data_IF_999235055237
#
_entry.id   IF_999235055237
#
_cell.length_a   1.000
_cell.length_b   1.000
_cell.length_c   1.000
_cell.angle_alpha   90.00
_cell.angle_beta   90.00
_cell.angle_gamma   90.00
#
_symmetry.space_group_name_H-M   'P 1'
#
loop_
_entity.id
_entity.type
_entity.pdbx_description
1 polymer ?
#
# COMPACT_ATOMS: atom_id res chain seq x y z
N UNK A 1 -5.17 5.77 -8.33
CA UNK A 1 -6.35 6.64 -7.50
C UNK A 1 -6.58 5.21 -6.17
N UNK A 2 -6.71 6.11 -4.93
CA UNK A 2 -7.25 4.86 -4.25
C UNK A 2 -8.63 4.47 -4.64
N UNK A 3 -9.12 3.44 -3.75
CA UNK A 3 -10.49 2.37 -3.87
C UNK A 3 -11.66 3.57 -2.86
N UNK A 4 -12.72 3.80 -3.94
CA UNK A 4 -13.43 4.81 -2.42
C UNK A 4 -14.86 3.98 -2.32
N UNK A 5 -15.56 4.41 -2.08
CA UNK A 5 -16.79 3.20 -1.29
C UNK A 5 -17.94 3.38 -2.49
N UNK A 6 -17.92 4.45 -3.22
CA UNK A 6 -18.86 4.40 -4.28
C UNK A 6 -18.60 3.66 -5.32
N UNK A 7 -17.32 2.96 -5.44
CA UNK A 7 -16.85 2.39 -7.10
C UNK A 7 -17.28 0.84 -6.43
N UNK A 8 -17.21 0.31 -4.69
CA UNK A 8 -17.84 -0.96 -4.31
C UNK A 8 -18.42 -1.66 -5.50
N UNK A 9 -19.83 -1.25 -5.65
CA UNK A 9 -20.64 -1.90 -6.55
C UNK A 9 -20.59 -2.11 -7.70
N UNK A 10 -19.57 -0.84 -8.35
CA UNK A 10 -19.27 -1.38 -10.00
C UNK A 10 -17.79 -2.36 -10.18
N UNK A 11 -17.39 -2.75 -8.64
CA UNK A 11 -16.69 -3.90 -9.30
C UNK A 11 -17.09 -5.08 -10.07
N UNK A 12 -16.65 -5.96 -10.88
CA UNK A 12 -16.90 -6.97 -11.49
C UNK A 12 -17.44 -7.71 -10.52
N UNK A 13 -18.51 -8.85 -10.46
CA UNK A 13 -19.62 -9.39 -9.26
C UNK A 13 -20.08 -9.07 -8.36
N UNK A 14 -20.16 -7.33 -7.95
CA UNK A 14 -20.41 -6.73 -6.96
C UNK A 14 -21.74 -5.92 -7.04
N UNK A 15 -22.38 -6.16 -8.08
CA UNK A 15 -23.40 -5.10 -8.51
C UNK A 15 -24.76 -5.63 -8.16
N UNK A 16 -24.50 -6.60 -7.41
CA UNK A 16 -25.79 -6.61 -6.20
C UNK A 16 -25.58 -6.14 -4.91
N UNK A 17 -24.49 -5.63 -4.59
CA UNK A 17 -24.20 -4.55 -2.99
C UNK A 17 -24.55 -3.48 -3.21
N UNK A 18 -26.09 -3.07 -2.71
CA UNK A 18 -26.45 -1.94 -2.61
C UNK A 18 -26.01 -0.77 -1.52
N UNK A 19 -25.83 0.42 -2.01
CA UNK A 19 -25.96 1.64 -1.03
C UNK A 19 -27.21 1.76 -0.25
N UNK A 20 -27.46 1.68 1.21
CA UNK A 20 -28.59 2.16 1.36
C UNK A 20 -28.55 3.25 2.35
N UNK A 21 -27.76 3.84 2.76
CA UNK A 21 -27.73 4.97 3.65
C UNK A 21 -26.09 5.57 3.13
N UNK A 22 -26.09 7.05 3.68
CA UNK A 22 -24.97 7.25 3.88
C UNK A 22 -23.83 7.79 3.14
N UNK A 23 -24.83 8.39 1.69
CA UNK A 23 -24.83 9.34 0.77
C UNK A 23 -22.99 10.21 0.17
N UNK A 24 -23.05 10.78 1.96
CA UNK A 24 -21.94 11.84 1.58
C UNK A 24 -21.19 11.14 1.80
N UNK A 25 -20.57 9.88 2.59
CA UNK A 25 -19.51 9.15 2.99
C UNK A 25 -18.79 8.24 1.96
N UNK A 26 -19.70 8.37 0.36
CA UNK A 26 -19.14 7.89 -0.71
C UNK A 26 -17.75 7.66 -1.18
N UNK A 27 -16.99 8.78 -0.47
CA UNK A 27 -16.12 8.90 -1.39
C UNK A 27 -14.90 8.53 -0.07
N UNK A 28 -15.08 8.13 1.02
CA UNK A 28 -14.18 7.44 1.88
C UNK A 28 -13.33 6.63 1.20
N UNK A 29 -11.87 6.95 1.54
CA UNK A 29 -11.41 5.53 0.92
C UNK A 29 -11.39 4.18 1.63
N UNK A 30 -11.11 3.12 1.27
CA UNK A 30 -10.91 2.04 1.11
C UNK A 30 -9.99 1.42 1.88
N UNK A 31 -9.36 0.87 2.81
CA UNK A 31 -7.86 0.70 2.92
C UNK A 31 -7.96 -0.75 3.15
N UNK A 32 -9.16 -1.51 3.61
CA UNK A 32 -8.86 -2.95 3.88
C UNK A 32 -10.13 -3.38 4.06
N UNK A 33 -10.58 -5.13 3.13
CA UNK A 33 -12.09 -5.48 4.06
C UNK A 33 -12.15 -5.94 5.46
N UNK A 34 -12.76 -5.77 6.23
CA UNK A 34 -12.79 -6.43 7.55
C UNK A 34 -14.31 -7.18 8.39
N UNK A 35 -14.07 -8.40 8.76
CA UNK A 35 -14.84 -9.14 9.01
C UNK A 35 -15.42 -9.14 10.32
N UNK A 36 -16.42 -8.35 10.64
CA UNK A 36 -16.78 -8.64 12.31
C UNK A 36 -17.52 -9.37 12.88
N UNK A 37 -17.02 -10.34 13.23
CA UNK A 37 -17.67 -11.32 14.36
C UNK A 37 -18.19 -10.97 15.42
N UNK A 38 -17.75 -10.36 16.42
CA UNK A 38 -17.92 -9.97 17.43
C UNK A 38 -18.95 -8.67 17.60
N UNK A 39 -19.98 -8.36 18.81
CA UNK A 39 -20.80 -7.49 18.70
C UNK A 39 -20.03 -6.00 18.34
N UNK A 40 -18.58 -6.05 18.85
CA UNK A 40 -17.66 -4.84 18.77
C UNK A 40 -16.61 -4.78 18.24
N UNK A 41 -15.98 -4.26 17.28
CA UNK A 41 -15.13 -4.21 16.58
C UNK A 41 -13.75 -2.72 16.52
N UNK A 42 -14.03 -2.30 17.51
CA UNK A 42 -13.27 -0.85 17.96
C UNK A 42 -11.97 -1.21 17.93
N UNK A 43 -11.51 -2.28 18.89
CA UNK A 43 -10.13 -2.71 19.05
C UNK A 43 -9.29 -3.45 18.25
N UNK A 44 -10.31 -3.48 17.23
CA UNK A 44 -9.66 -4.30 15.74
C UNK A 44 -9.54 -3.86 14.31
N UNK A 45 -10.18 -2.18 14.32
CA UNK A 45 -9.82 -1.60 13.44
C UNK A 45 -9.04 -0.25 13.59
N UNK A 46 -8.40 0.36 12.62
CA UNK A 46 -7.60 1.14 12.63
C UNK A 46 -7.92 2.43 12.28
N UNK A 47 -9.18 2.21 11.25
CA UNK A 47 -9.69 3.44 10.36
C UNK A 47 -9.63 3.06 8.74
N UNK A 48 -10.28 3.52 8.30
CA UNK A 48 -10.42 3.34 6.78
C UNK A 48 -10.85 2.06 6.50
N UNK A 49 -11.24 1.10 7.32
CA UNK A 49 -11.91 -0.53 6.91
C UNK A 49 -13.43 -0.16 6.29
N UNK A 50 -13.54 -1.11 5.57
CA UNK A 50 -14.64 -1.61 4.80
C UNK A 50 -15.02 -2.69 5.66
N UNK A 51 -16.08 -2.56 7.22
CA UNK A 51 -16.42 -3.13 7.92
C UNK A 51 -17.91 -4.02 7.59
N UNK A 52 -17.82 -5.87 7.42
CA UNK A 52 -18.47 -6.72 7.22
C UNK A 52 -19.31 -7.13 8.36
N UNK A 53 -20.56 -7.01 8.29
CA UNK A 53 -21.26 -7.60 9.20
C UNK A 53 -22.11 -8.77 8.97
N UNK A 54 -21.95 -10.13 9.77
CA UNK A 54 -22.71 -11.06 9.02
C UNK A 54 -23.59 -11.30 10.33
N UNK A 55 -24.94 -11.79 9.88
CA UNK A 55 -26.11 -12.43 11.06
C UNK A 55 -26.07 -13.86 11.83
N UNK A 56 -24.81 -14.08 11.70
CA UNK A 56 -24.48 -15.33 11.74
C UNK A 56 -24.50 -15.28 13.86
N UNK A 57 -23.76 -14.61 14.48
CA UNK A 57 -24.32 -14.45 15.79
C UNK A 57 -25.94 -13.90 16.35
N UNK A 58 -26.08 -14.24 17.16
CA UNK A 58 -27.39 -13.72 18.03
C UNK A 58 -27.17 -12.38 18.34
N UNK A 59 -26.43 -11.75 18.31
CA UNK A 59 -25.56 -10.28 18.83
C UNK A 59 -26.68 -9.24 17.33
N UNK A 60 -26.98 -9.40 16.56
CA UNK A 60 -26.84 -8.73 15.07
C UNK A 60 -28.28 -8.39 15.16
N UNK A 61 -29.13 -7.70 16.34
CA UNK A 61 -30.44 -6.83 16.46
C UNK A 61 -30.13 -5.50 15.47
N UNK A 62 -31.35 -4.75 15.23
CA UNK A 62 -31.25 -3.32 14.61
C UNK A 62 -30.59 -2.18 15.57
N UNK A 63 -30.81 -2.47 16.99
CA UNK A 63 -29.67 -1.79 18.11
C UNK A 63 -28.74 -1.53 17.92
N UNK A 64 -27.80 -3.51 18.06
CA UNK A 64 -26.72 -3.75 17.57
C UNK A 64 -25.89 -2.98 16.44
N UNK A 65 -27.09 -2.63 14.89
CA UNK A 65 -26.18 -2.14 13.89
C UNK A 65 -25.90 -0.87 14.01
N UNK A 66 -26.86 -0.05 14.65
CA UNK A 66 -26.92 1.17 15.62
C UNK A 66 -25.96 1.30 16.12
N UNK A 67 -25.50 0.16 16.50
CA UNK A 67 -24.09 0.69 17.75
C UNK A 67 -22.97 0.39 17.00
N UNK A 68 -23.28 -0.49 15.97
CA UNK A 68 -22.01 -0.32 14.91
C UNK A 68 -21.83 1.26 14.23
N UNK A 69 -22.82 1.40 13.78
CA UNK A 69 -22.74 2.75 12.91
C UNK A 69 -21.54 4.05 13.80
N UNK A 70 -22.24 3.87 14.84
CA UNK A 70 -21.71 4.86 16.17
C UNK A 70 -20.07 4.73 15.97
N UNK A 71 -19.71 3.56 16.23
CA UNK A 71 -18.83 2.48 16.74
C UNK A 71 -17.61 3.01 15.55
N UNK A 72 -18.39 2.78 14.37
CA UNK A 72 -17.65 2.99 12.81
C UNK A 72 -17.25 4.23 12.67
N UNK A 73 -17.89 5.35 13.28
CA UNK A 73 -18.17 6.99 12.98
C UNK A 73 -16.65 7.08 14.10
N UNK A 74 -16.73 6.49 15.29
CA UNK A 74 -15.44 6.97 15.83
C UNK A 74 -14.69 6.23 15.77
N UNK A 75 -14.36 5.20 15.23
CA UNK A 75 -12.84 4.51 14.40
C UNK A 75 -12.65 5.01 13.42
N UNK A 76 -13.56 5.55 12.30
CA UNK A 76 -13.11 5.97 11.70
C UNK A 76 -13.11 5.03 9.74
N UNK A 77 -13.98 4.05 9.98
CA UNK A 77 -13.96 3.29 9.21
C UNK A 77 -14.67 3.91 7.75
N UNK A 78 -14.35 2.88 6.47
CA UNK A 78 -14.58 3.61 5.36
C UNK A 78 -16.30 3.10 5.28
N UNK A 79 -16.77 2.53 5.81
CA UNK A 79 -18.69 1.97 5.52
C UNK A 79 -18.53 0.65 6.35
N UNK A 80 -19.81 0.47 6.36
CA UNK A 80 -20.39 -0.91 7.26
C UNK A 80 -21.19 -1.75 5.84
N UNK A 81 -20.92 -2.76 5.57
CA UNK A 81 -21.49 -4.12 4.89
C UNK A 81 -22.19 -4.45 5.65
N UNK A 82 -23.63 -4.67 5.58
CA UNK A 82 -24.58 -5.75 6.19
C UNK A 82 -25.09 -7.24 5.08
N UNK A 83 -24.55 -8.13 5.74
CA UNK A 83 -25.60 -9.21 4.88
C UNK A 83 -26.32 -9.36 5.03
N UNK A 84 -27.14 -9.51 4.30
CA UNK A 84 -28.74 -10.21 4.02
C UNK A 84 -29.57 -11.24 3.76
N UNK A 85 -30.48 -11.84 4.07
CA UNK A 85 -31.20 -13.29 3.42
C UNK A 85 -32.25 -13.38 4.67
N UNK A 86 -32.60 -14.79 4.50
CA UNK A 86 -33.89 -15.66 5.06
C UNK A 86 -33.15 -16.14 6.17
N UNK A 87 -31.54 -16.47 6.23
CA UNK A 87 -30.72 -16.75 7.28
C UNK A 87 -30.13 -16.11 8.23
N UNK A 88 -30.37 -14.95 7.56
CA UNK A 88 -29.23 -13.59 8.52
C UNK A 88 -30.25 -12.13 8.84
N UNK A 89 -29.73 -11.55 8.59
CA UNK A 89 -30.90 -10.34 8.74
C UNK A 89 -31.72 -10.27 7.52
N UNK A 90 -32.40 -10.19 7.79
CA UNK A 90 -33.79 -10.44 6.75
C UNK A 90 -33.21 -8.68 5.53
N UNK A 91 -34.43 -7.89 6.30
CA UNK A 91 -34.21 -6.27 5.65
C UNK A 91 -33.37 -5.53 7.05
N UNK A 92 -32.75 -4.48 6.18
CA UNK A 92 -32.59 -3.43 6.62
C UNK A 92 -33.28 -2.52 7.31
N UNK A 93 -33.52 -2.04 8.30
CA UNK A 93 -34.88 -0.85 8.58
C UNK A 93 -34.15 0.04 8.49
N UNK A 94 -34.96 1.08 7.62
CA UNK A 94 -34.95 1.91 7.48
C UNK A 94 -34.51 2.92 8.14
N UNK A 95 -34.79 3.13 9.74
CA UNK A 95 -33.90 3.80 10.84
C UNK A 95 -32.36 3.82 10.26
N UNK A 96 -32.04 2.78 9.65
CA UNK A 96 -30.35 2.61 9.92
C UNK A 96 -29.90 3.49 8.43
N UNK A 97 -30.96 3.63 7.30
CA UNK A 97 -30.36 4.12 6.58
C UNK A 97 -29.86 5.79 6.86
N UNK A 98 -31.31 5.90 7.73
CA UNK A 98 -31.31 7.90 8.08
C UNK A 98 -30.28 7.77 9.48
N UNK A 99 -29.92 6.72 9.82
CA UNK A 99 -28.63 7.16 10.80
C UNK A 99 -27.69 7.15 10.37
N UNK A 100 -27.28 6.15 9.22
CA UNK A 100 -26.05 6.51 8.59
C UNK A 100 -25.68 7.76 7.94
N UNK A 101 -27.31 7.87 6.88
CA UNK A 101 -26.91 9.45 6.50
C UNK A 101 -26.32 10.57 7.16
N UNK A 102 -27.18 10.85 8.59
CA UNK A 102 -26.35 11.41 9.98
C UNK A 102 -24.96 11.00 10.36
N UNK A 103 -24.04 10.39 10.24
CA UNK A 103 -23.38 9.79 10.76
C UNK A 103 -22.19 10.21 9.58
N UNK A 104 -22.71 9.92 8.20
CA UNK A 104 -22.04 10.22 6.60
C UNK A 104 -21.16 9.00 6.43
N UNK A 105 -21.54 7.83 6.62
CA UNK A 105 -21.04 6.42 6.65
C UNK A 105 -21.84 5.50 5.73
N UNK A 106 -21.05 5.24 5.03
CA UNK A 106 -21.69 4.32 3.56
C UNK A 106 -22.37 2.53 4.34
N UNK A 107 -23.54 2.51 4.20
CA UNK A 107 -24.26 1.69 4.77
C UNK A 107 -24.59 0.97 3.20
N UNK A 108 -23.87 -0.43 3.36
CA UNK A 108 -24.41 -1.38 2.01
C UNK A 108 -25.25 -2.38 2.71
N UNK A 109 -25.84 -2.98 1.75
CA UNK A 109 -26.11 -4.29 1.65
C UNK A 109 -25.87 -5.28 0.01
N UNK A 110 -25.36 -6.34 1.74
CA UNK A 110 -25.04 -7.26 0.35
C UNK A 110 -26.11 -8.80 0.20
N UNK A 111 -26.42 -9.64 -0.70
CA UNK A 111 -27.68 -10.29 -0.85
C UNK A 111 -26.69 -11.22 -0.45
N UNK A 112 -26.96 -12.81 0.42
CA UNK A 112 -25.91 -13.82 0.69
C UNK A 112 -25.87 -14.92 -0.38
N UNK A 113 -26.81 -14.47 -1.21
CA UNK A 113 -26.46 -15.43 -2.55
C UNK A 113 -25.13 -14.95 -2.76
N UNK A 114 -24.22 -13.22 -2.68
CA UNK A 114 -23.49 -12.99 -2.73
C UNK A 114 -22.16 -13.84 -1.90
N UNK A 115 -21.08 -14.73 -2.30
CA UNK A 115 -20.39 -15.23 -1.38
C UNK A 115 -19.32 -13.91 -0.77
N UNK A 116 -19.18 -14.11 0.34
CA UNK A 116 -18.44 -13.02 1.24
C UNK A 116 -17.18 -13.61 1.31
N UNK A 117 -16.34 -14.27 0.68
CA UNK A 117 -15.36 -14.85 0.12
C UNK A 117 -14.77 -14.07 -1.18
N UNK A 118 -15.80 -14.11 -1.85
CA UNK A 118 -15.75 -13.49 -3.35
C UNK A 118 -15.91 -12.11 -3.55
N UNK A 119 -16.18 -11.64 -2.89
CA UNK A 119 -16.81 -9.74 -2.36
C UNK A 119 -15.49 -9.57 -1.68
N UNK A 120 -14.93 -9.93 -0.81
CA UNK A 120 -13.74 -9.41 -0.05
C UNK A 120 -12.24 -10.06 -0.73
N UNK A 121 -12.60 -10.95 -1.56
CA UNK A 121 -11.38 -10.80 -2.85
C UNK A 121 -11.58 -10.02 -3.63
N UNK A 122 -12.44 -9.72 -4.26
CA UNK A 122 -12.17 -8.87 -5.54
C UNK A 122 -12.05 -7.51 -5.08
N UNK A 123 -12.46 -6.91 -3.90
CA UNK A 123 -12.32 -5.54 -3.22
C UNK A 123 -10.77 -5.83 -2.70
N UNK A 124 -10.23 -6.71 -2.28
CA UNK A 124 -8.55 -6.94 -1.90
C UNK A 124 -7.29 -6.49 -2.91
N UNK A 125 -8.37 -7.32 -4.37
CA UNK A 125 -7.23 -6.98 -5.49
C UNK A 125 -7.81 -5.74 -6.10
N UNK A 126 -8.56 -5.19 -5.96
CA UNK A 126 -9.09 -3.87 -6.15
C UNK A 126 -8.40 -2.91 -5.36
N UNK A 127 -8.41 -2.86 -4.02
CA UNK A 127 -7.15 -2.02 -3.11
C UNK A 127 -6.08 -2.00 -3.76
N UNK A 128 -5.09 -3.54 -3.85
CA UNK A 128 -3.90 -3.29 -4.38
C UNK A 128 -3.44 -3.33 -6.07
N UNK A 129 -4.49 -3.33 -6.91
CA UNK A 129 -4.15 -2.79 -8.12
C UNK A 129 -4.61 -1.39 -8.20
N UNK A 130 -5.17 -0.72 -7.10
CA UNK A 130 -5.45 0.94 -7.29
C UNK A 130 -3.68 1.38 -6.34
N UNK A 131 -3.42 0.67 -5.29
CA UNK A 131 -2.35 1.20 -5.09
C UNK A 131 -0.65 1.10 -5.66
N UNK A 132 -0.61 0.07 -6.62
CA UNK A 132 -0.09 -0.02 -7.56
C UNK A 132 -0.01 0.81 -9.28
N UNK A 133 -1.23 1.66 -9.04
CA UNK A 133 -1.59 2.42 -10.24
C UNK A 133 -1.55 3.81 -9.44
N UNK A 134 -0.67 4.32 -8.32
CA UNK A 134 -0.11 5.57 -7.57
C UNK A 134 1.01 5.41 -7.19
N UNK A 135 2.00 4.38 -7.59
CA UNK A 135 3.28 3.94 -7.52
C UNK A 135 3.92 5.16 -9.34
N UNK A 136 4.49 5.85 -9.15
CA UNK A 136 4.72 6.52 -9.95
C UNK A 136 5.32 6.02 -11.10
N UNK A 137 5.03 5.61 -12.38
CA UNK A 137 5.98 4.79 -13.29
C UNK A 137 6.75 5.54 -14.15
N UNK A 138 7.51 6.73 -13.42
CA UNK A 138 8.53 7.68 -13.87
C UNK A 138 9.39 6.69 -13.26
N UNK A 139 9.80 5.79 -12.22
CA UNK A 139 10.67 4.92 -12.24
C UNK A 139 10.83 3.83 -12.44
N UNK A 140 11.99 3.19 -12.39
CA UNK A 140 11.94 1.70 -13.32
C UNK A 140 12.19 0.55 -12.06
N UNK A 141 12.48 -0.73 -12.37
CA UNK A 141 12.26 -1.63 -11.66
C UNK A 141 13.40 -1.69 -10.40
N UNK A 142 14.23 -1.11 -10.24
CA UNK A 142 14.72 -0.51 -9.43
C UNK A 142 14.30 0.40 -8.12
N UNK A 143 13.49 0.77 -8.27
CA UNK A 143 12.21 2.69 -7.65
C UNK A 143 11.34 1.64 -7.08
N UNK A 144 10.67 0.74 -7.76
CA UNK A 144 9.45 -0.09 -7.30
C UNK A 144 9.96 -0.86 -6.33
N UNK A 145 11.17 -1.58 -6.54
CA UNK A 145 11.83 -2.16 -5.55
C UNK A 145 12.03 -1.91 -4.23
N UNK A 146 12.73 -0.42 -4.50
CA UNK A 146 13.35 0.74 -3.27
C UNK A 146 12.05 0.66 -2.77
N UNK A 147 10.85 1.70 -3.47
CA UNK A 147 9.58 1.65 -2.67
C UNK A 147 9.03 0.12 -1.73
N UNK A 148 9.27 -0.41 -2.15
CA UNK A 148 8.42 -2.17 -1.73
C UNK A 148 8.86 -2.37 -0.45
N UNK A 149 10.25 -1.93 -0.25
CA UNK A 149 11.07 -2.52 1.12
C UNK A 149 11.40 -1.65 2.05
N UNK A 150 10.85 -0.45 1.50
CA UNK A 150 10.34 0.96 2.93
C UNK A 150 11.78 1.21 3.52
N UNK A 151 11.65 2.82 4.03
CA UNK A 151 13.27 3.73 3.64
C UNK A 151 13.44 3.14 5.11
N UNK A 152 13.11 2.74 6.47
CA UNK A 152 13.50 2.12 7.43
C UNK A 152 14.26 0.90 7.72
N UNK A 153 13.57 -0.27 6.90
CA UNK A 153 14.38 -1.41 6.57
C UNK A 153 15.72 -1.09 5.88
N UNK A 154 15.63 -0.43 4.70
CA UNK A 154 16.65 0.29 4.21
C UNK A 154 18.20 1.00 4.88
N UNK A 155 17.94 1.78 5.75
CA UNK A 155 18.84 2.33 6.30
C UNK A 155 19.32 1.61 7.20
N UNK A 156 18.35 0.68 8.03
CA UNK A 156 18.85 -0.50 9.23
C UNK A 156 20.03 -1.55 7.83
N UNK A 157 19.35 -2.05 6.89
CA UNK A 157 20.44 -2.89 6.01
C UNK A 157 22.02 -2.24 5.68
N UNK A 158 21.69 -0.78 5.04
CA UNK A 158 22.66 -0.22 5.01
C UNK A 158 23.88 -0.13 6.17
N UNK A 159 23.06 0.26 7.37
CA UNK A 159 23.99 0.49 8.43
C UNK A 159 25.08 -1.25 8.93
N UNK A 160 24.26 -2.05 8.68
CA UNK A 160 24.61 -3.29 8.95
C UNK A 160 25.81 -3.86 8.06
N UNK A 161 25.59 -3.82 6.88
CA UNK A 161 26.19 -4.10 6.12
C UNK A 161 27.32 -3.28 5.28
N UNK A 162 27.43 -1.94 6.01
CA UNK A 162 27.90 -1.13 5.17
C UNK A 162 28.69 -0.07 5.74
N UNK A 163 29.16 -0.64 7.12
CA UNK A 163 29.96 0.36 7.90
C UNK A 163 31.16 1.66 7.04
N UNK A 164 30.19 2.66 7.15
CA UNK A 164 31.25 3.78 6.48
C UNK A 164 31.41 4.19 5.06
N UNK A 165 29.79 3.74 4.51
CA UNK A 165 29.50 4.25 3.15
C UNK A 165 29.28 5.08 2.86
N UNK A 166 28.93 5.97 3.79
CA UNK A 166 28.56 7.23 3.79
C UNK A 166 29.37 8.49 3.02
N UNK A 167 30.45 8.28 2.97
CA UNK A 167 31.32 8.95 3.07
C UNK A 167 31.89 8.66 1.08
N UNK A 168 32.25 7.31 0.77
CA UNK A 168 32.36 6.96 -0.22
C UNK A 168 31.26 7.16 -1.43
N UNK A 169 29.97 6.96 -1.22
CA UNK A 169 28.58 7.18 -1.70
C UNK A 169 28.35 9.17 -1.92
N UNK A 170 29.21 9.79 -0.86
CA UNK A 170 29.02 11.28 -1.28
C UNK A 170 29.84 11.48 -2.69
N UNK A 171 31.21 11.01 -2.33
CA UNK A 171 32.21 11.37 -3.13
C UNK A 171 32.22 10.89 -4.75
N UNK A 172 31.08 10.03 -4.59
CA UNK A 172 31.23 8.87 -6.30
C UNK A 172 30.19 8.90 -6.76
N UNK A 173 28.99 9.56 -5.68
CA UNK A 173 27.43 9.70 -6.99
C UNK A 173 27.31 9.89 -8.30
N UNK A 174 28.15 10.91 -8.54
CA UNK A 174 28.13 11.39 -10.09
C UNK A 174 28.48 10.07 -10.91
N UNK A 175 29.72 9.69 -10.32
CA UNK A 175 30.34 8.17 -11.40
C UNK A 175 29.40 7.07 -10.95
N UNK A 176 28.54 6.88 -10.17
CA UNK A 176 27.79 5.78 -10.14
C UNK A 176 26.26 6.02 -10.67
N UNK A 177 26.13 7.02 -10.75
CA UNK A 177 25.00 7.34 -11.44
C UNK A 177 25.44 7.44 -13.26
N UNK A 178 26.79 7.90 -13.33
CA UNK A 178 27.08 7.67 -15.00
C UNK A 178 27.21 6.55 -15.16
N UNK A 179 27.85 5.46 -14.29
CA UNK A 179 28.02 4.31 -14.57
C UNK A 179 26.84 3.07 -14.92
N UNK A 180 25.38 3.41 -14.29
CA UNK A 180 24.56 3.14 -14.57
C UNK A 180 23.74 3.24 -15.26
N UNK A 181 23.64 4.42 -16.28
CA UNK A 181 23.49 5.33 -17.44
C UNK A 181 24.25 4.52 -18.83
N UNK A 182 25.50 4.84 -18.39
CA UNK A 182 26.35 3.81 -19.54
C UNK A 182 26.47 2.91 -19.39
N UNK A 183 25.85 2.02 -18.23
CA UNK A 183 25.93 0.68 -18.64
C UNK A 183 27.59 0.14 -18.11
N UNK A 184 28.18 1.05 -17.71
CA UNK A 184 29.64 0.81 -17.26
C UNK A 184 30.53 0.63 -18.34
N UNK A 185 30.43 1.50 -19.51
CA UNK A 185 31.12 1.86 -20.59
C UNK A 185 32.48 3.08 -20.44
N UNK A 186 33.12 2.78 -19.62
CA UNK A 186 34.07 4.04 -19.46
C UNK A 186 34.12 4.89 -19.98
N UNK A 187 34.50 4.82 -21.57
CA UNK A 187 34.67 5.93 -22.25
C UNK A 187 33.25 6.68 -22.55
N UNK A 188 32.07 6.26 -22.53
CA UNK A 188 30.81 7.09 -22.65
C UNK A 188 30.59 8.03 -21.09
N UNK A 189 31.15 6.79 -20.07
CA UNK A 189 30.84 7.77 -18.58
C UNK A 189 32.16 8.93 -18.77
N UNK A 190 33.09 8.35 -19.37
CA UNK A 190 34.22 9.99 -19.68
C UNK A 190 33.64 11.30 -20.32
N UNK A 191 32.68 10.44 -21.18
CA UNK A 191 32.37 11.50 -21.96
C UNK A 191 31.21 12.24 -21.37
N UNK A 192 30.38 11.51 -20.84
CA UNK A 192 29.19 12.09 -19.86
C UNK A 192 29.66 13.23 -18.97
N UNK A 193 30.82 12.54 -18.23
CA UNK A 193 31.86 13.54 -17.03
C UNK A 193 32.41 14.68 -17.22
N UNK A 194 32.76 14.80 -18.54
CA UNK A 194 33.64 15.71 -19.10
C UNK A 194 34.85 15.62 -18.96
N UNK A 195 35.23 14.22 -18.60
CA UNK A 195 36.67 14.14 -18.00
C UNK A 195 37.46 12.61 -18.99
N UNK A 196 38.45 12.87 -18.65
CA UNK A 196 39.45 11.70 -19.51
C UNK A 196 39.38 10.28 -19.36
N UNK A 197 39.35 9.51 -19.52
CA UNK A 197 39.00 7.59 -19.43
C UNK A 197 39.63 7.46 -18.45
N UNK A 198 41.04 7.58 -18.28
CA UNK A 198 42.20 7.70 -17.20
C UNK A 198 41.67 7.82 -16.05
N UNK A 199 40.97 9.13 -16.02
CA UNK A 199 40.54 9.39 -14.71
C UNK A 199 39.08 8.45 -14.20
N UNK A 200 38.31 8.31 -14.97
CA UNK A 200 37.45 7.26 -14.91
C UNK A 200 37.91 6.23 -14.02
N UNK A 201 38.70 5.36 -14.80
CA UNK A 201 39.58 4.23 -14.29
C UNK A 201 40.12 4.72 -12.84
N UNK A 202 40.45 5.71 -12.32
CA UNK A 202 41.07 5.57 -11.27
C UNK A 202 40.22 5.91 -10.27
N UNK A 203 39.23 6.49 -10.58
CA UNK A 203 38.08 6.93 -9.67
C UNK A 203 37.04 5.31 -9.30
N UNK A 204 37.46 4.76 -10.31
CA UNK A 204 37.07 2.84 -9.73
C UNK A 204 37.42 2.64 -9.30
N UNK A 205 38.98 2.81 -9.32
CA UNK A 205 40.12 1.88 -8.69
C UNK A 205 39.81 2.29 -7.04
N UNK A 206 40.20 3.76 -7.09
CA UNK A 206 39.98 4.13 -5.86
C UNK A 206 38.59 3.68 -4.86
N UNK A 207 37.40 3.45 -5.17
CA UNK A 207 36.35 2.86 -4.90
C UNK A 207 36.73 1.14 -4.17
N UNK A 208 37.33 0.70 -4.97
CA UNK A 208 37.96 -0.76 -4.86
C UNK A 208 39.13 -1.05 -4.15
N UNK A 209 40.05 0.17 -3.57
CA UNK A 209 40.81 0.79 -2.76
C UNK A 209 40.82 0.87 -1.02
N UNK A 210 38.90 1.81 -1.44
CA UNK A 210 38.08 1.93 -0.03
C UNK A 210 37.61 0.19 0.35
N UNK A 211 37.14 -0.26 -0.04
CA UNK A 211 36.83 -1.99 0.20
C UNK A 211 36.87 -2.75 1.02
N UNK A 212 36.17 -3.25 2.31
CA UNK A 212 36.20 -3.47 3.11
C UNK A 212 36.98 -5.12 2.70
N UNK A 213 38.38 -5.43 3.66
CA UNK A 213 39.50 -6.61 3.30
C UNK A 213 39.18 -7.93 2.85
N UNK A 214 37.54 -7.90 3.40
CA UNK A 214 37.16 -9.73 2.89
C UNK A 214 35.85 -9.34 1.93
N UNK A 215 35.98 -8.10 1.44
CA UNK A 215 34.82 -7.88 0.16
C UNK A 215 35.37 -8.68 -1.11
N UNK A 216 34.59 -9.08 -1.96
CA UNK A 216 34.92 -9.52 -3.39
C UNK A 216 34.29 -8.14 -4.34
N UNK A 217 35.51 -7.64 -4.90
CA UNK A 217 35.47 -6.18 -5.48
C UNK A 217 33.64 -6.23 -6.47
N UNK A 218 33.26 -7.18 -7.38
CA UNK A 218 31.94 -7.06 -7.99
C UNK A 218 30.94 -7.06 -6.97
N UNK A 219 30.86 -7.61 -5.82
CA UNK A 219 29.89 -7.73 -5.18
C UNK A 219 29.82 -5.86 -4.18
N UNK A 220 30.94 -5.47 -3.89
CA UNK A 220 31.27 -4.50 -3.14
C UNK A 220 30.76 -3.12 -4.02
N UNK A 221 30.95 -3.18 -5.51
CA UNK A 221 30.37 -2.61 -6.58
C UNK A 221 28.42 -2.27 -6.56
N UNK A 222 29.13 -3.58 -6.92
CA UNK A 222 27.22 -3.56 -6.89
C UNK A 222 26.57 -3.16 -5.52
N UNK A 223 26.73 -3.07 -4.14
CA UNK A 223 26.43 -2.93 -3.27
C UNK A 223 26.32 -1.27 -3.33
N UNK A 224 27.55 -0.55 -3.52
CA UNK A 224 27.40 0.56 -3.92
C UNK A 224 26.81 1.20 -5.07
N UNK A 225 26.31 0.52 -5.96
CA UNK A 225 24.99 0.82 -6.90
C UNK A 225 23.92 1.04 -6.40
N UNK A 226 23.47 -0.27 -5.33
CA UNK A 226 22.52 -0.34 -5.07
C UNK A 226 22.15 0.44 -3.61
N UNK A 227 22.77 1.00 -3.26
CA UNK A 227 22.95 1.94 -1.84
C UNK A 227 23.15 3.49 -2.88
N UNK A 228 23.52 3.67 -3.42
CA UNK A 228 23.24 4.75 -4.38
C UNK A 228 21.80 5.08 -4.93
N UNK A 229 21.77 4.27 -5.78
CA UNK A 229 19.97 4.08 -5.85
C UNK A 229 19.07 4.35 -4.91
N UNK A 230 19.17 3.63 -3.62
CA UNK A 230 18.86 3.86 -2.64
C UNK A 230 18.45 4.93 -1.51
N UNK A 231 19.51 5.70 -1.75
CA UNK A 231 20.11 6.81 -1.14
C UNK A 231 19.13 8.52 -2.16
N UNK A 232 18.59 7.97 -3.35
CA UNK A 232 17.93 9.07 -4.00
C UNK A 232 16.22 9.65 -3.12
N UNK A 233 16.57 10.90 -3.31
CA UNK A 233 15.09 11.10 -2.76
C UNK A 233 14.09 10.96 -3.37
#
# INVERSE_FOLDING_TARGET
>A
MALKCREIPELPGLGAIHLRGGSSGVDNTVRWPYLAENRSFSNWVRGGELVFVTGISSHRSPANLAECLHEGRDCGISGLVVLTGDAYIGQLPAMLSRLADGLAIPLFEQPYSLPLVDVTETIARAIVASERAQEPREGGLAEALIASIGSHQLERLTRQYLPGLDGALMDSRDLLEAWLNERGNQCAMAEALGCHRNTIRNRMNRLVEEMPPKAEPNEYFKTLVLAHLLSRP
#
